data_IF_145643035925
#
_entry.id   IF_145643035925
#
_cell.length_a   1.000
_cell.length_b   1.000
_cell.length_c   1.000
_cell.angle_alpha   90.00
_cell.angle_beta   90.00
_cell.angle_gamma   90.00
#
_symmetry.space_group_name_H-M   'P 1'
#
loop_
_entity.id
_entity.type
_entity.pdbx_description
1 polymer ?
#
# COMPACT_ATOMS: atom_id res chain seq x y z
N UNK A 1 1.19 -15.54 7.14
CA UNK A 1 1.51 -13.99 6.65
C UNK A 1 2.39 -14.31 5.22
N UNK A 2 1.94 -14.00 3.94
CA UNK A 2 2.69 -13.30 2.88
C UNK A 2 3.33 -11.92 2.83
N UNK A 3 4.67 -12.48 2.47
CA UNK A 3 5.55 -11.46 1.71
C UNK A 3 5.61 -11.18 0.40
N UNK A 4 5.20 -10.81 -0.03
CA UNK A 4 6.16 -10.38 -1.62
C UNK A 4 6.57 -8.85 -2.17
N UNK A 5 7.89 -9.47 -2.32
CA UNK A 5 8.86 -8.36 -3.15
C UNK A 5 9.40 -8.22 -4.37
N UNK A 6 9.20 -6.92 -5.34
CA UNK A 6 9.35 -6.66 -5.90
C UNK A 6 9.69 -5.66 -6.75
N UNK A 7 9.90 -5.34 -7.60
CA UNK A 7 9.61 -4.25 -8.73
C UNK A 7 8.22 -3.91 -9.42
N UNK A 8 7.43 -2.98 -8.60
CA UNK A 8 6.34 -2.05 -9.29
C UNK A 8 6.16 -1.93 -10.41
N UNK A 9 5.31 -2.81 -10.57
CA UNK A 9 5.20 -2.34 -12.95
C UNK A 9 4.03 -1.68 -13.00
N UNK A 10 2.86 -1.98 -11.69
CA UNK A 10 1.63 -0.56 -11.63
C UNK A 10 1.20 -0.93 -10.82
N UNK A 11 0.46 0.24 -9.98
CA UNK A 11 -0.15 0.21 -8.77
C UNK A 11 -1.28 1.22 -9.37
N UNK A 12 -2.88 0.77 -8.57
CA UNK A 12 -3.95 1.52 -8.81
C UNK A 12 -4.47 1.65 -7.19
N UNK A 13 -4.77 2.98 -6.73
CA UNK A 13 -5.44 2.64 -5.46
C UNK A 13 -6.55 3.58 -5.26
N UNK A 14 -7.76 2.89 -5.44
CA UNK A 14 -9.18 3.22 -5.88
C UNK A 14 -9.50 3.49 -4.14
N UNK A 15 -10.33 5.08 -3.77
CA UNK A 15 -11.33 4.67 -2.32
C UNK A 15 -12.76 4.01 -3.13
N UNK A 16 -12.50 3.24 -2.23
CA UNK A 16 -13.79 2.09 -2.04
C UNK A 16 -14.98 2.51 -0.93
N UNK A 17 -15.95 3.72 -1.66
CA UNK A 17 -17.08 3.94 -1.02
C UNK A 17 -18.07 3.04 -0.93
N UNK A 18 -18.45 2.94 -0.10
CA UNK A 18 -19.79 1.61 -0.51
C UNK A 18 -20.89 1.85 -0.80
N UNK A 19 -21.12 1.67 -2.03
CA UNK A 19 -22.12 1.93 -2.90
C UNK A 19 -22.87 0.62 -3.12
N UNK A 20 -21.75 -0.61 -3.33
CA UNK A 20 -22.02 -2.10 -3.14
C UNK A 20 -22.02 -2.65 -1.60
N UNK A 21 -21.49 -2.34 -0.88
CA UNK A 21 -21.91 -2.51 0.78
C UNK A 21 -23.14 -2.37 1.68
N UNK A 22 -23.48 -1.12 0.91
CA UNK A 22 -24.80 -0.79 1.81
C UNK A 22 -26.09 -1.44 1.92
N UNK A 23 -26.15 -2.86 0.98
CA UNK A 23 -27.46 -3.63 1.28
C UNK A 23 -27.45 -4.75 2.45
N UNK A 24 -27.04 -4.59 3.90
CA UNK A 24 -27.09 -4.69 5.16
C UNK A 24 -26.90 -3.34 5.86
N UNK A 25 -27.90 -3.31 6.75
CA UNK A 25 -28.12 -2.55 7.88
C UNK A 25 -27.48 -1.92 9.21
N UNK A 26 -26.16 -1.89 8.89
CA UNK A 26 -24.87 -1.56 9.34
C UNK A 26 -25.07 0.03 9.79
N UNK A 27 -25.27 0.88 11.03
CA UNK A 27 -24.86 1.89 11.65
C UNK A 27 -24.07 2.71 10.90
N UNK A 28 -23.97 3.91 10.24
CA UNK A 28 -22.93 4.81 9.66
C UNK A 28 -22.01 5.03 10.43
N UNK A 29 -22.12 4.78 11.78
CA UNK A 29 -20.65 5.21 12.69
C UNK A 29 -19.69 4.21 12.52
N UNK A 30 -19.54 3.25 11.69
CA UNK A 30 -18.85 2.14 11.59
C UNK A 30 -18.01 1.95 10.25
N UNK A 31 -18.09 2.81 10.02
CA UNK A 31 -17.44 2.42 7.89
C UNK A 31 -15.79 2.31 8.27
N UNK A 32 -15.11 1.55 8.73
CA UNK A 32 -13.49 1.62 8.34
C UNK A 32 -13.49 2.41 6.75
N UNK A 33 -12.66 2.96 6.05
CA UNK A 33 -12.45 3.99 5.20
C UNK A 33 -11.75 2.42 4.80
N UNK A 34 -12.34 1.80 3.08
CA UNK A 34 -11.71 1.12 2.47
C UNK A 34 -11.17 1.04 1.30
N UNK A 35 -9.89 0.88 0.61
CA UNK A 35 -9.37 1.14 -0.34
C UNK A 35 -8.93 -0.11 -1.26
N UNK A 36 -9.11 -0.15 -2.02
CA UNK A 36 -8.98 -1.44 -3.28
C UNK A 36 -7.45 -0.84 -4.02
N UNK A 37 -7.05 -1.95 -3.52
CA UNK A 37 -5.08 -1.50 -4.28
C UNK A 37 -4.72 -2.68 -5.35
N UNK A 38 -4.99 -2.10 -6.30
CA UNK A 38 -4.89 -2.70 -8.11
C UNK A 38 -2.88 -2.92 -8.06
N UNK A 39 -2.10 -3.89 -7.59
CA UNK A 39 -0.51 -3.67 -8.21
C UNK A 39 0.01 -5.14 -8.85
N UNK A 40 0.97 -4.63 -9.61
CA UNK A 40 1.89 -5.77 -10.28
C UNK A 40 3.00 -5.94 -9.79
N UNK A 41 4.38 -6.81 -9.28
CA UNK A 41 5.51 -6.93 -9.09
C UNK A 41 5.70 -7.65 -10.31
N UNK A 42 7.29 -7.04 -10.26
CA UNK A 42 8.23 -8.02 -11.77
C UNK A 42 7.82 -9.58 -11.13
N UNK A 43 7.70 -10.52 -12.34
CA UNK A 43 7.43 -11.62 -11.61
C UNK A 43 6.17 -12.28 -11.00
N UNK A 44 5.54 -11.52 -10.73
CA UNK A 44 3.90 -11.84 -9.95
C UNK A 44 2.76 -11.82 -10.96
N UNK A 45 1.68 -12.56 -11.17
CA UNK A 45 0.17 -12.01 -11.58
C UNK A 45 0.38 -10.39 -10.90
N UNK A 46 -0.91 -9.67 -11.72
CA UNK A 46 -1.88 -8.68 -11.19
C UNK A 46 -2.43 -9.10 -10.00
N UNK A 47 -2.06 -8.17 -8.63
CA UNK A 47 -3.29 -8.55 -7.61
C UNK A 47 -4.68 -7.34 -7.37
N UNK A 48 -5.51 -8.18 -6.80
CA UNK A 48 -5.89 -6.95 -6.31
C UNK A 48 -6.75 -7.22 -5.19
N UNK A 49 -6.55 -6.36 -3.83
CA UNK A 49 -6.27 -6.77 -2.08
C UNK A 49 -7.07 -5.30 -1.70
N UNK A 50 -7.51 -5.46 -0.62
CA UNK A 50 -8.51 -4.34 0.24
C UNK A 50 -7.09 -4.05 1.40
N UNK A 51 -6.94 -2.74 1.08
CA UNK A 51 -6.88 -2.12 2.46
C UNK A 51 -7.72 -1.43 3.31
N UNK A 52 -7.95 -2.17 4.60
CA UNK A 52 -8.69 -1.83 5.79
C UNK A 52 -8.05 -1.00 6.85
N UNK A 53 -9.09 -0.27 7.47
CA UNK A 53 -8.95 0.81 8.79
C UNK A 53 -8.72 -0.55 10.51
N UNK A 54 -7.31 -0.46 10.53
CA UNK A 54 -6.70 0.85 11.52
C UNK A 54 -5.87 0.73 10.05
N UNK A 55 -4.85 2.10 9.77
CA UNK A 55 -3.53 2.14 9.07
C UNK A 55 -2.87 2.82 9.55
N UNK A 56 -1.49 2.98 9.61
CA UNK A 56 -0.50 3.91 9.19
C UNK A 56 -0.83 5.21 9.38
N UNK A 57 -0.38 6.64 9.83
CA UNK A 57 -1.03 7.51 9.54
C UNK A 57 -0.72 7.84 7.69
N UNK A 58 0.93 7.79 7.45
CA UNK A 58 0.97 7.85 5.75
C UNK A 58 0.64 6.70 5.13
N UNK A 59 0.32 5.52 5.51
CA UNK A 59 -0.04 4.56 4.87
C UNK A 59 -0.67 4.60 3.23
N UNK A 60 -1.66 4.84 2.92
CA UNK A 60 -2.23 5.07 2.07
C UNK A 60 -1.61 6.36 1.22
N UNK A 61 -0.79 7.24 1.49
CA UNK A 61 0.04 8.14 1.12
C UNK A 61 1.27 7.44 0.25
N UNK A 62 1.84 6.30 1.02
CA UNK A 62 3.11 5.72 0.81
C UNK A 62 2.35 5.31 -0.82
N UNK A 63 1.59 4.38 -0.51
CA UNK A 63 0.65 3.62 -1.71
C UNK A 63 0.94 4.37 -2.78
N UNK A 64 -0.11 5.57 -2.54
CA UNK A 64 -0.15 6.52 -3.84
C UNK A 64 1.34 7.61 -4.34
N UNK A 65 1.95 7.43 -3.60
CA UNK A 65 3.66 8.19 -3.72
C UNK A 65 4.26 6.77 -4.33
N UNK A 66 4.17 5.66 -4.68
CA UNK A 66 4.52 4.49 -5.24
C UNK A 66 4.51 4.48 -6.92
N UNK A 67 5.89 4.25 -7.82
CA UNK A 67 6.02 4.36 -8.70
C UNK A 67 6.02 3.29 -9.30
N UNK A 68 5.97 2.82 -10.83
CA UNK A 68 6.14 2.19 -11.95
C UNK A 68 7.98 2.22 -11.83
N UNK A 69 8.83 1.18 -11.34
CA UNK A 69 9.93 1.27 -11.21
C UNK A 69 10.60 0.47 -9.69
N UNK A 70 9.74 1.05 -9.09
CA UNK A 70 10.02 1.50 -7.02
C UNK A 70 10.06 -0.22 -6.75
N UNK A 71 11.35 -0.16 -5.95
CA UNK A 71 11.08 -1.84 -5.53
C UNK A 71 10.36 -1.64 -4.47
N UNK A 72 9.85 -2.55 -3.78
CA UNK A 72 8.38 -2.41 -2.83
C UNK A 72 8.61 -3.79 -2.09
N UNK A 73 8.31 -3.68 -0.84
CA UNK A 73 7.93 -5.07 -0.32
C UNK A 73 6.54 -5.05 0.70
N UNK A 74 5.52 -5.97 -0.15
CA UNK A 74 4.29 -5.96 0.93
C UNK A 74 3.75 -7.08 1.30
N UNK A 75 3.56 -6.64 2.64
CA UNK A 75 2.94 -7.93 3.25
C UNK A 75 1.38 -8.20 3.43
N UNK A 76 1.44 -9.18 2.96
CA UNK A 76 -0.34 -9.51 3.16
C UNK A 76 -0.59 -10.64 4.24
N UNK A 77 -1.86 -10.58 4.50
CA UNK A 77 -2.99 -11.63 5.31
C UNK A 77 -2.49 -13.29 4.35
N UNK A 78 -2.96 -14.00 5.73
CA UNK A 78 -2.07 -15.07 5.28
C UNK A 78 -2.94 -15.92 3.89
N UNK A 79 -4.51 -15.17 3.72
CA UNK A 79 -5.01 -15.54 2.87
C UNK A 79 -5.10 -14.24 1.35
N UNK A 80 -4.09 -13.36 1.48
CA UNK A 80 -3.52 -12.76 0.63
C UNK A 80 -4.67 -11.21 0.24
N UNK A 81 -5.70 -11.33 0.99
CA UNK A 81 -6.64 -10.84 1.08
C UNK A 81 -6.73 -9.13 1.09
N UNK A 82 -5.94 -9.41 2.28
CA UNK A 82 -5.62 -7.62 2.97
C UNK A 82 -3.84 -7.21 2.68
N UNK A 83 -3.89 -5.58 2.62
CA UNK A 83 -2.67 -5.42 2.95
C UNK A 83 -2.37 -5.24 4.44
N UNK A 84 -1.30 -5.73 4.97
CA UNK A 84 -1.18 -5.68 6.22
C UNK A 84 0.14 -4.51 6.45
N UNK A 85 0.89 -4.46 5.57
CA UNK A 85 2.01 -3.46 5.60
C UNK A 85 1.99 -3.44 3.92
N UNK A 86 3.25 -1.80 3.71
CA UNK A 86 3.53 -1.51 2.38
C UNK A 86 4.87 -0.70 2.41
N UNK A 87 5.96 -1.22 2.38
CA UNK A 87 7.17 -0.27 2.09
C UNK A 87 7.83 0.19 0.87
N UNK A 88 7.79 0.86 0.48
CA UNK A 88 8.52 1.29 -1.08
C UNK A 88 10.08 1.86 -0.86
N UNK A 89 10.47 0.68 -0.65
CA UNK A 89 12.40 0.23 -0.80
C UNK A 89 13.47 1.59 -1.42
N UNK A 90 12.72 1.98 -2.55
CA UNK A 90 12.76 2.87 -3.74
C UNK A 90 13.13 3.81 -2.51
N UNK A 91 12.04 4.65 -2.15
CA UNK A 91 11.71 6.00 -1.81
C UNK A 91 12.43 6.08 0.01
N UNK A 92 12.57 4.71 0.58
CA UNK A 92 13.54 4.76 1.89
C UNK A 92 15.16 5.34 1.74
N UNK A 93 15.37 4.38 0.72
CA UNK A 93 17.01 4.43 0.14
C UNK A 93 17.06 6.13 -0.37
N UNK A 94 16.16 6.82 -1.02
CA UNK A 94 16.35 8.23 -1.39
C UNK A 94 16.08 8.85 -0.05
N UNK A 95 15.33 9.13 0.62
CA UNK A 95 15.49 9.76 2.26
C UNK A 95 16.34 9.49 2.70
N UNK A 96 17.06 8.69 3.09
CA UNK A 96 18.34 8.06 3.86
C UNK A 96 19.32 8.59 3.35
N UNK A 97 19.61 8.42 1.66
CA UNK A 97 20.38 9.54 0.80
C UNK A 97 20.69 10.47 1.30
N UNK A 98 19.01 10.96 1.33
CA UNK A 98 19.27 12.50 1.49
C UNK A 98 19.95 12.94 2.89
N UNK A 99 19.61 12.33 3.91
CA UNK A 99 19.76 12.90 5.12
C UNK A 99 21.15 12.45 5.54
N UNK A 100 22.10 11.67 4.82
CA UNK A 100 23.48 11.63 4.73
C UNK A 100 23.53 12.40 3.91
N UNK A 101 23.84 13.36 3.02
CA UNK A 101 23.84 14.27 2.43
C UNK A 101 24.29 15.98 2.90
N UNK A 102 23.27 15.91 4.05
CA UNK A 102 22.84 17.34 5.02
C UNK A 102 23.43 16.78 6.25
N UNK A 103 23.92 15.80 6.87
CA UNK A 103 24.91 15.38 7.67
C UNK A 103 26.39 15.43 7.50
N UNK A 104 26.64 15.54 6.47
CA UNK A 104 27.99 15.95 6.12
C UNK A 104 28.89 17.08 5.75
N UNK A 105 27.89 17.86 6.07
CA UNK A 105 28.51 19.84 5.88
C UNK A 105 28.82 20.32 7.64
N UNK A 106 30.34 20.16 7.86
CA UNK A 106 31.03 20.57 8.78
C UNK A 106 32.04 21.41 8.20
#
# INVERSE_FOLDING_TARGET
>A
MLIERGVLQSIEVIYARERRFARRRQVSSHRAPRYLVRYRLDNHPKKEVVAIEPFPYYFIADMRGSRPGDEIEVRLSDNGAYIIDWNNLSAQRLLESMDRTWGDSD
#
